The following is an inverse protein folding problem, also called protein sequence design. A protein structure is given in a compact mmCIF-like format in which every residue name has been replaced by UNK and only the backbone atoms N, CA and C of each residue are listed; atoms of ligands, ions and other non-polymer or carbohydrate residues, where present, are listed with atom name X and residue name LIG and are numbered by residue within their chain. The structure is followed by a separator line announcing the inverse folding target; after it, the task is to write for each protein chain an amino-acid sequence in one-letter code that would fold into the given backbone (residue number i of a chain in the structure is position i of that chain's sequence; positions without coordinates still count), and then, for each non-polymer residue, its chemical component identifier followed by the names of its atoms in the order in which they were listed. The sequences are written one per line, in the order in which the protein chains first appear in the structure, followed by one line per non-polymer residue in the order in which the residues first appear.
data_IF_475997449850
#
_entry.id   IF_475997449850
#
_cell.length_a   1.000
_cell.length_b   1.000
_cell.length_c   1.000
_cell.angle_alpha   90.00
_cell.angle_beta   90.00
_cell.angle_gamma   90.00
#
_symmetry.space_group_name_H-M   'P 1'
#
loop_
_entity.id
_entity.type
_entity.pdbx_description
1 polymer ?
#
# COMPACT_ATOMS: atom_id res chain seq x y z
N UNK A 1 3.17 -13.14 5.40
CA UNK A 1 3.54 -12.17 5.56
C UNK A 1 3.33 -11.37 3.75
N UNK A 2 2.05 -10.36 4.25
CA UNK A 2 2.18 -9.84 2.55
C UNK A 2 2.70 -9.04 2.08
N UNK A 3 3.26 -8.34 0.49
CA UNK A 3 3.32 -7.06 0.47
C UNK A 3 2.46 -5.96 0.12
N UNK A 4 2.07 -4.88 0.67
CA UNK A 4 1.35 -3.84 0.44
C UNK A 4 2.24 -2.93 -0.32
N UNK A 5 1.72 -2.29 -1.26
CA UNK A 5 1.86 -0.77 -2.00
C UNK A 5 1.44 0.38 -1.06
N UNK A 6 2.78 1.65 -0.56
CA UNK A 6 2.08 2.79 0.10
C UNK A 6 2.44 3.71 -0.60
N UNK A 7 1.54 4.43 -0.83
CA UNK A 7 1.77 6.11 -1.60
C UNK A 7 1.97 7.03 -0.63
N UNK A 8 3.15 7.57 -0.56
CA UNK A 8 3.50 8.74 0.00
C UNK A 8 3.71 9.90 -0.46
N UNK A 9 3.39 11.19 0.13
CA UNK A 9 4.08 12.77 -0.66
C UNK A 9 5.05 12.96 -0.27
N UNK A 10 5.28 14.17 -0.71
CA UNK A 10 6.83 14.59 -0.45
C UNK A 10 7.55 15.12 0.86
N UNK A 11 6.11 14.98 2.13
CA UNK A 11 6.35 14.97 3.55
C UNK A 11 6.99 13.99 4.02
N UNK A 12 6.30 12.86 3.07
CA UNK A 12 6.31 11.42 4.08
C UNK A 12 5.14 11.00 4.19
N UNK A 13 4.03 12.09 4.18
CA UNK A 13 2.90 11.67 4.72
C UNK A 13 2.12 10.28 3.79
N UNK A 14 0.90 9.71 4.68
CA UNK A 14 0.89 8.23 3.90
C UNK A 14 -0.81 8.57 2.78
N UNK A 15 -0.61 8.83 2.18
CA UNK A 15 -1.89 9.44 0.70
C UNK A 15 -2.76 7.82 0.43
N UNK A 16 -2.52 6.87 0.73
CA UNK A 16 -3.19 5.63 0.11
C UNK A 16 -2.27 3.78 0.33
N UNK A 17 -3.23 3.35 0.38
CA UNK A 17 -2.69 2.23 0.43
C UNK A 17 -3.27 0.94 -0.53
N UNK A 18 -2.55 0.07 -1.40
CA UNK A 18 -3.22 -1.24 -1.18
C UNK A 18 -2.26 -2.61 -1.47
N UNK A 19 -3.32 -3.49 -0.88
CA UNK A 19 -2.54 -4.97 -0.85
C UNK A 19 -2.22 -5.67 -2.48
N UNK A 20 -0.87 -5.30 -2.50
CA UNK A 20 -0.06 -5.64 -3.73
C UNK A 20 -0.77 -5.39 -5.37
N UNK A 21 0.36 -5.63 -5.95
CA UNK A 21 -0.72 -6.18 -7.51
C UNK A 21 -1.64 -6.96 -7.65
N UNK A 22 -2.23 -6.98 -7.81
CA UNK A 22 -3.93 -7.20 -7.50
C UNK A 22 -4.53 -8.09 -9.36
N UNK A 23 -4.46 -8.90 -9.35
CA UNK A 23 -4.11 -9.74 -10.62
C UNK A 23 -6.22 -9.37 -10.77
N UNK A 24 -6.30 -8.33 -11.82
CA UNK A 24 -7.92 -8.47 -11.98
C UNK A 24 -8.32 -9.56 -12.84
N UNK A 25 -9.84 -9.55 -11.92
CA UNK A 25 -10.32 -10.96 -12.82
C UNK A 25 -11.61 -10.30 -13.90
N UNK A 26 -11.12 -11.28 -15.08
CA UNK A 26 -11.93 -10.89 -16.68
C UNK A 26 -11.14 -11.59 -17.63
N UNK A 27 -12.05 -11.15 -19.00
CA UNK A 27 -11.41 -11.64 -20.04
C UNK A 27 -10.68 -10.53 -20.57
N UNK A 28 -10.59 -9.02 -20.33
CA UNK A 28 -9.87 -8.24 -20.59
C UNK A 28 -9.58 -7.90 -19.82
N UNK A 29 -9.03 -8.13 -17.93
CA UNK A 29 -8.46 -7.19 -17.28
C UNK A 29 -7.25 -7.64 -17.66
N UNK A 30 -6.62 -6.45 -17.18
CA UNK A 30 -4.68 -5.99 -16.51
C UNK A 30 -4.52 -7.52 -15.93
N UNK A 31 -3.13 -7.47 -16.28
CA UNK A 31 -2.45 -8.78 -15.88
C UNK A 31 -1.85 -8.04 -14.24
N UNK A 32 -1.85 -6.70 -14.23
CA UNK A 32 -1.49 -5.90 -12.52
C UNK A 32 -2.26 -4.98 -12.80
N UNK A 33 -2.68 -4.72 -11.26
CA UNK A 33 -3.59 -3.39 -10.46
C UNK A 33 -2.69 -2.93 -9.64
N UNK A 34 -2.18 -1.64 -9.91
CA UNK A 34 -0.82 -1.19 -8.76
C UNK A 34 -1.27 -0.13 -8.66
N UNK A 35 -0.61 0.91 -7.36
CA UNK A 35 -0.86 2.27 -6.93
C UNK A 35 0.33 3.03 -8.60
N UNK A 36 0.34 4.13 -9.42
CA UNK A 36 1.09 4.72 -9.79
C UNK A 36 1.12 6.08 -9.22
N UNK A 37 2.74 6.82 -8.66
CA UNK A 37 3.00 7.91 -8.34
C UNK A 37 2.95 9.28 -9.28
N UNK A 38 2.04 9.97 -8.92
CA UNK A 38 2.14 11.73 -9.19
C UNK A 38 3.27 12.09 -8.88
N UNK A 39 3.51 13.58 -9.62
CA UNK A 39 4.74 14.48 -9.05
C UNK A 39 4.65 14.53 -8.05
N UNK A 40 6.32 14.24 -6.70
CA UNK A 40 6.08 14.87 -5.52
C UNK A 40 5.55 13.59 -4.92
N UNK A 41 4.94 12.21 -5.03
CA UNK A 41 4.56 11.18 -4.74
C UNK A 41 5.55 9.77 -4.87
N UNK A 42 5.62 9.01 -3.93
CA UNK A 42 6.58 7.77 -4.25
C UNK A 42 5.83 6.75 -3.46
N UNK A 43 5.56 5.39 -4.46
CA UNK A 43 5.36 3.96 -4.19
C UNK A 43 6.63 4.30 -3.06
N UNK A 44 6.16 2.95 -2.11
CA UNK A 44 6.77 2.35 -1.29
C UNK A 44 6.54 1.22 -1.36
N UNK A 45 7.15 -0.38 -1.08
CA UNK A 45 6.61 -1.88 -0.82
C UNK A 45 7.03 -1.74 0.80
N UNK A 46 6.05 -2.48 1.30
CA UNK A 46 6.31 -2.82 2.93
C UNK A 46 5.84 -4.06 3.19
N UNK A 47 6.76 -5.22 3.30
CA UNK A 47 6.11 -6.13 4.11
C UNK A 47 5.60 -6.08 5.67
N UNK A 48 4.29 -6.98 5.66
CA UNK A 48 3.37 -6.92 6.76
C UNK A 48 2.45 -7.84 7.30
N UNK A 49 2.71 -8.39 8.47
CA UNK A 49 2.21 -9.44 8.86
C UNK A 49 0.62 -9.46 8.77
N UNK A 50 0.05 -10.57 7.81
CA UNK A 50 -1.30 -11.18 7.63
C UNK A 50 -2.11 -10.30 8.76
N UNK A 51 -1.91 -10.67 9.80
CA UNK A 51 -2.56 -10.50 11.06
C UNK A 51 -3.44 -8.43 10.85
N UNK A 52 -2.11 -8.05 10.33
CA UNK A 52 -2.36 -6.40 10.71
C UNK A 52 -3.45 -6.06 9.24
N UNK A 53 -3.04 -6.82 7.97
CA UNK A 53 -4.20 -6.62 7.33
C UNK A 53 -5.63 -7.15 7.29
N UNK A 54 -5.69 -8.22 7.95
CA UNK A 54 -7.27 -8.57 8.29
C UNK A 54 -7.13 -7.66 9.26
N UNK A 55 -6.84 -6.73 10.22
CA UNK A 55 -7.09 -5.91 11.14
C UNK A 55 -8.15 -4.46 10.70
N UNK A 56 -8.47 -3.71 10.95
CA UNK A 56 -9.13 -2.36 10.60
C UNK A 56 -8.13 -1.15 9.91
N UNK A 57 -8.44 -0.63 9.07
CA UNK A 57 -7.66 0.22 8.25
C UNK A 57 -7.35 0.93 9.26
N UNK A 58 -7.60 1.40 10.21
CA UNK A 58 -6.91 2.60 11.31
C UNK A 58 -5.81 2.11 11.91
N UNK A 59 -5.82 1.18 12.19
CA UNK A 59 -4.75 -0.13 13.04
C UNK A 59 -3.51 0.24 11.96
N UNK A 60 -4.07 -0.44 10.35
CA UNK A 60 -3.05 -0.55 9.35
C UNK A 60 -2.16 0.72 9.41
N UNK A 61 -2.98 1.99 9.47
CA UNK A 61 -2.24 3.07 9.15
C UNK A 61 -1.55 3.73 10.26
N UNK A 62 -1.79 3.37 11.55
CA UNK A 62 -1.19 3.61 12.94
C UNK A 62 0.08 2.89 12.75
N UNK A 63 0.00 1.22 12.04
CA UNK A 63 0.99 0.42 12.27
C UNK A 63 1.93 1.01 11.14
N UNK A 64 1.87 1.36 9.92
CA UNK A 64 2.48 2.36 8.76
C UNK A 64 3.21 3.29 9.26
N UNK A 65 2.70 4.40 9.92
CA UNK A 65 2.67 5.44 10.61
C UNK A 65 3.53 5.14 11.61
N UNK A 66 3.71 4.05 12.60
CA UNK A 66 4.51 4.36 13.54
C UNK A 66 6.27 3.36 13.30
N UNK A 67 6.23 2.71 11.68
CA UNK A 67 7.33 1.22 11.55
C UNK A 67 8.20 2.13 10.17
N UNK A 68 7.33 2.93 9.66
CA UNK A 68 8.08 3.39 8.05
C UNK A 68 8.65 4.74 8.06
N UNK A 69 7.67 5.79 8.85
CA UNK A 69 7.76 7.37 8.95
C UNK A 69 8.55 8.14 10.53
N UNK A 70 8.96 6.59 10.88
CA UNK A 70 9.68 6.81 12.56
C UNK A 70 11.37 7.04 12.04
#
# INVERSE_FOLDING_TARGET
MATIQVLLDESGAILGTTQGPDSASGESAPAQVGLVAGPGQQVVEVEVADAVLEGAPAELHTYLRTNLLG
#
